data_IF_801537450856
#
_entry.id   IF_801537450856
#
_cell.length_a   1.000
_cell.length_b   1.000
_cell.length_c   1.000
_cell.angle_alpha   90.00
_cell.angle_beta   90.00
_cell.angle_gamma   90.00
#
_symmetry.space_group_name_H-M   'P 1'
#
loop_
_entity.id
_entity.type
_entity.pdbx_description
1 polymer ?
#
# COMPACT_ATOMS: atom_id res chain seq x y z
N UNK A 1 -2.72 -30.68 49.80
CA UNK A 1 -3.91 -30.35 49.54
C UNK A 1 -3.70 -29.53 47.97
N UNK A 2 -4.05 -30.07 46.82
CA UNK A 2 -4.73 -29.66 45.64
C UNK A 2 -4.35 -28.21 44.77
N UNK A 3 -3.68 -28.08 44.00
CA UNK A 3 -3.36 -26.72 43.26
C UNK A 3 -4.13 -26.99 42.06
N UNK A 4 -5.47 -26.70 41.94
CA UNK A 4 -6.12 -26.17 40.79
C UNK A 4 -5.21 -25.26 40.04
N UNK A 5 -4.62 -25.58 39.22
CA UNK A 5 -4.49 -24.56 37.98
C UNK A 5 -5.75 -24.64 37.17
N UNK A 6 -6.40 -23.57 37.33
CA UNK A 6 -7.30 -23.33 36.31
C UNK A 6 -6.92 -23.23 34.50
N UNK A 7 -7.01 -23.97 33.91
CA UNK A 7 -6.71 -23.76 32.52
C UNK A 7 -7.59 -22.97 32.09
N UNK A 8 -7.45 -21.83 32.19
CA UNK A 8 -8.49 -20.94 31.23
C UNK A 8 -8.09 -20.63 29.84
N UNK A 9 -7.75 -21.51 28.68
CA UNK A 9 -8.01 -21.83 27.48
C UNK A 9 -9.17 -20.84 27.30
N UNK A 10 -8.70 -19.51 27.14
CA UNK A 10 -9.58 -18.23 26.01
C UNK A 10 -10.33 -19.13 25.02
N UNK A 11 -10.95 -19.50 24.94
CA UNK A 11 -12.04 -19.84 23.79
C UNK A 11 -12.08 -18.95 22.75
N UNK A 12 -11.24 -18.59 21.88
CA UNK A 12 -10.89 -17.67 20.70
C UNK A 12 -12.38 -17.45 20.45
N UNK A 13 -12.85 -16.01 19.86
CA UNK A 13 -14.69 -16.14 19.63
C UNK A 13 -14.16 -16.56 18.21
N UNK A 14 -15.46 -17.55 17.13
CA UNK A 14 -15.43 -17.45 15.97
C UNK A 14 -14.53 -16.61 14.77
N UNK A 15 -15.02 -15.44 15.36
CA UNK A 15 -14.58 -14.18 14.72
C UNK A 15 -13.09 -13.71 14.72
N UNK A 16 -12.64 -14.07 15.93
CA UNK A 16 -11.34 -14.08 15.84
C UNK A 16 -10.26 -15.41 15.45
N UNK A 17 -11.53 -16.58 15.44
CA UNK A 17 -10.37 -17.51 14.18
C UNK A 17 -10.60 -17.48 13.14
N UNK A 18 -11.49 -16.87 12.42
CA UNK A 18 -11.75 -16.41 10.95
C UNK A 18 -11.03 -15.15 10.77
N UNK A 19 -10.50 -14.06 11.52
CA UNK A 19 -9.25 -13.25 11.23
C UNK A 19 -7.93 -13.90 10.96
N UNK A 20 -7.57 -15.00 12.06
CA UNK A 20 -6.18 -15.31 11.35
C UNK A 20 -6.25 -16.71 10.13
N UNK A 21 -7.41 -17.10 9.29
CA UNK A 21 -7.27 -17.62 8.59
C UNK A 21 -7.43 -17.03 7.25
N UNK A 22 -7.92 -15.27 7.39
CA UNK A 22 -8.53 -14.65 6.48
C UNK A 22 -7.71 -14.91 4.65
N UNK A 23 -6.56 -14.48 5.10
CA UNK A 23 -5.42 -15.03 4.28
C UNK A 23 -5.53 -15.96 3.16
N UNK A 24 -5.81 -17.13 3.98
CA UNK A 24 -5.96 -18.53 3.46
C UNK A 24 -7.59 -18.68 2.59
N UNK A 25 -8.42 -17.96 3.16
CA UNK A 25 -9.68 -17.80 2.96
C UNK A 25 -9.67 -16.67 1.81
N UNK A 26 -9.20 -15.73 1.33
CA UNK A 26 -8.53 -14.94 0.16
C UNK A 26 -8.15 -16.11 -0.98
N UNK A 27 -6.92 -16.57 -0.27
CA UNK A 27 -6.35 -17.49 -1.29
C UNK A 27 -7.31 -18.24 -2.44
N UNK A 28 -8.09 -19.07 -0.89
CA UNK A 28 -9.21 -20.10 -1.78
C UNK A 28 -10.06 -19.39 -2.76
N UNK A 29 -11.07 -18.63 -2.20
CA UNK A 29 -11.59 -17.77 -2.87
C UNK A 29 -10.74 -17.22 -4.29
N UNK A 30 -9.69 -16.77 -4.30
CA UNK A 30 -9.18 -16.76 -5.65
C UNK A 30 -9.04 -17.90 -6.41
N UNK A 31 -8.64 -18.87 -5.82
CA UNK A 31 -7.96 -20.23 -6.66
C UNK A 31 -9.53 -20.69 -6.98
N UNK A 32 -10.89 -20.77 -6.07
CA UNK A 32 -12.17 -20.94 -6.68
C UNK A 32 -12.85 -20.08 -7.37
N UNK A 33 -12.50 -18.92 -7.51
CA UNK A 33 -13.06 -17.82 -8.46
C UNK A 33 -12.09 -18.09 -9.98
N UNK A 34 -10.97 -18.49 -9.84
CA UNK A 34 -10.38 -19.00 -11.46
C UNK A 34 -10.77 -20.15 -12.16
N UNK A 35 -11.19 -21.04 -11.05
CA UNK A 35 -11.76 -22.40 -11.29
C UNK A 35 -13.28 -22.20 -11.96
N UNK A 36 -14.08 -21.53 -11.53
CA UNK A 36 -15.29 -20.44 -11.54
C UNK A 36 -15.45 -20.21 -12.88
N UNK A 37 -14.33 -19.15 -13.08
CA UNK A 37 -14.82 -18.07 -14.25
C UNK A 37 -14.34 -19.22 -15.72
N UNK A 38 -13.20 -20.53 -15.39
CA UNK A 38 -12.74 -21.03 -16.65
C UNK A 38 -13.94 -22.16 -16.97
N UNK A 39 -14.48 -22.79 -15.94
CA UNK A 39 -15.25 -23.86 -16.14
C UNK A 39 -16.91 -23.62 -15.93
N UNK A 40 -17.54 -22.87 -15.27
CA UNK A 40 -18.95 -22.51 -14.88
C UNK A 40 -19.38 -21.13 -15.20
N UNK A 41 -18.43 -20.24 -15.51
CA UNK A 41 -19.38 -19.00 -15.64
C UNK A 41 -19.89 -18.38 -17.53
N UNK A 42 -19.17 -19.24 -18.25
CA UNK A 42 -19.34 -18.96 -19.80
C UNK A 42 -20.43 -20.72 -20.13
N UNK A 43 -20.79 -21.22 -18.83
CA UNK A 43 -21.82 -22.23 -19.16
C UNK A 43 -23.34 -21.46 -18.48
N UNK A 44 -23.31 -21.31 -17.45
CA UNK A 44 -23.49 -20.37 -16.53
C UNK A 44 -24.25 -18.75 -16.61
N UNK A 45 -25.14 -18.27 -17.28
CA UNK A 45 -25.07 -16.60 -17.02
C UNK A 45 -25.34 -16.35 -16.05
N UNK A 46 -26.21 -17.12 -15.03
CA UNK A 46 -26.74 -16.77 -13.53
C UNK A 46 -24.91 -16.40 -12.31
N UNK A 47 -24.40 -17.49 -12.81
CA UNK A 47 -23.13 -16.93 -12.16
C UNK A 47 -22.52 -15.46 -12.47
N UNK A 48 -22.48 -15.67 -13.60
CA UNK A 48 -21.92 -14.47 -14.06
C UNK A 48 -22.57 -13.20 -13.60
N UNK A 49 -23.88 -13.36 -13.62
CA UNK A 49 -24.59 -12.06 -13.01
C UNK A 49 -24.35 -11.89 -11.99
N UNK A 50 -24.28 -12.94 -10.81
CA UNK A 50 -23.90 -12.93 -9.38
C UNK A 50 -23.31 -12.10 -9.19
N UNK A 51 -22.12 -12.90 -9.82
CA UNK A 51 -20.59 -12.54 -9.54
C UNK A 51 -20.38 -11.43 -9.74
N UNK A 52 -20.50 -10.78 -11.05
CA UNK A 52 -20.60 -9.16 -11.21
C UNK A 52 -21.52 -8.38 -10.25
N UNK A 53 -22.60 -8.89 -10.26
CA UNK A 53 -23.07 -8.12 -8.89
C UNK A 53 -22.82 -7.77 -7.31
N UNK A 54 -22.52 -9.09 -6.85
CA UNK A 54 -22.08 -8.80 -5.14
C UNK A 54 -19.92 -8.30 -5.83
N UNK A 55 -19.84 -7.99 -6.89
CA UNK A 55 -18.39 -8.14 -6.48
C UNK A 55 -18.45 -6.12 -7.23
N UNK A 56 -19.25 -5.86 -7.78
CA UNK A 56 -19.51 -4.29 -7.88
C UNK A 56 -19.96 -3.84 -6.40
N UNK A 57 -20.78 -3.94 -5.64
CA UNK A 57 -20.98 -4.05 -4.48
C UNK A 57 -19.79 -4.12 -3.17
N UNK A 58 -18.98 -4.89 -3.73
CA UNK A 58 -17.69 -4.80 -3.01
C UNK A 58 -16.51 -3.80 -3.60
N UNK A 59 -16.17 -3.95 -4.44
CA UNK A 59 -15.89 -3.03 -5.18
C UNK A 59 -16.56 -1.27 -4.44
N UNK A 60 -17.82 -1.12 -4.77
CA UNK A 60 -18.22 0.61 -4.54
C UNK A 60 -18.30 0.70 -3.03
N UNK A 61 -18.07 -0.77 -1.95
CA UNK A 61 -17.90 -0.25 -0.34
C UNK A 61 -16.37 0.10 -0.09
N UNK A 62 -15.35 -0.27 -0.63
CA UNK A 62 -13.77 0.17 -0.81
C UNK A 62 -14.09 1.28 -1.37
N UNK A 63 -14.28 1.63 -2.80
CA UNK A 63 -14.48 3.21 -3.35
C UNK A 63 -14.83 4.25 -2.79
N UNK A 64 -16.05 3.91 -1.93
CA UNK A 64 -16.84 4.89 -1.25
C UNK A 64 -15.83 5.85 0.13
N UNK A 65 -14.72 5.08 0.44
CA UNK A 65 -13.66 5.66 0.87
C UNK A 65 -12.22 6.13 0.70
N UNK A 66 -11.76 5.91 -0.76
CA UNK A 66 -10.87 6.23 -1.15
C UNK A 66 -10.50 7.32 -1.07
N UNK A 67 -11.47 8.72 -1.03
CA UNK A 67 -10.94 10.18 -1.42
C UNK A 67 -10.91 10.48 0.40
N UNK A 68 -12.09 10.40 1.08
CA UNK A 68 -12.15 10.65 2.68
C UNK A 68 -10.77 10.03 3.38
N UNK A 69 -10.13 8.66 2.87
CA UNK A 69 -9.27 8.06 3.51
C UNK A 69 -7.60 8.94 3.15
N UNK A 70 -7.64 8.94 1.91
CA UNK A 70 -6.19 9.93 1.61
C UNK A 70 -6.44 10.69 1.85
N UNK A 71 -7.68 11.57 1.95
CA UNK A 71 -7.28 13.07 2.44
C UNK A 71 -6.99 13.08 3.94
N UNK A 72 -7.54 12.19 4.97
CA UNK A 72 -7.24 12.13 6.19
C UNK A 72 -6.04 11.76 6.78
N UNK A 73 -5.47 10.42 5.99
CA UNK A 73 -4.48 9.91 6.12
C UNK A 73 -2.94 10.86 5.99
N UNK A 74 -3.48 11.49 5.00
CA UNK A 74 -1.72 12.58 4.08
C UNK A 74 -2.26 13.58 5.05
N UNK A 75 -3.24 14.05 5.32
CA UNK A 75 -2.85 15.46 6.67
C UNK A 75 -2.70 14.52 8.18
N UNK A 76 -3.16 13.79 8.73
CA UNK A 76 -2.26 12.92 10.00
C UNK A 76 -0.59 12.71 9.62
N UNK A 77 -0.41 12.18 8.45
CA UNK A 77 1.02 11.90 7.93
C UNK A 77 1.45 13.08 8.40
N UNK A 78 1.26 13.86 7.80
CA UNK A 78 2.38 15.20 7.77
C UNK A 78 1.97 15.93 8.96
N UNK A 79 0.86 15.64 10.06
CA UNK A 79 0.93 16.18 10.80
C UNK A 79 1.73 15.73 12.24
N UNK A 80 1.97 14.05 12.07
CA UNK A 80 2.60 13.10 12.84
C UNK A 80 4.24 13.84 12.89
N UNK A 81 4.66 14.38 11.47
CA UNK A 81 6.09 15.05 11.43
C UNK A 81 6.20 16.01 12.24
N UNK A 82 5.39 17.38 11.90
CA UNK A 82 5.53 18.25 12.48
C UNK A 82 5.80 18.56 14.41
N UNK A 83 4.99 17.78 14.95
CA UNK A 83 4.97 16.94 16.41
C UNK A 83 6.23 16.81 16.96
N UNK A 84 7.54 16.64 16.18
CA UNK A 84 8.60 16.23 16.81
C UNK A 84 10.05 17.07 17.31
N UNK A 85 9.48 18.16 17.38
CA UNK A 85 10.48 19.30 18.60
C UNK A 85 11.41 18.88 19.66
N UNK A 86 10.80 17.81 20.30
CA UNK A 86 11.78 17.14 21.17
C UNK A 86 12.99 15.80 20.66
N UNK A 87 12.42 15.11 19.60
CA UNK A 87 13.53 14.08 19.25
C UNK A 87 14.13 14.28 17.54
N UNK A 88 13.82 15.84 17.11
CA UNK A 88 14.45 15.88 16.00
C UNK A 88 14.77 15.86 15.13
N UNK A 89 16.15 14.90 15.92
CA UNK A 89 17.15 14.39 15.20
C UNK A 89 16.72 12.75 14.67
N UNK A 90 16.34 12.00 15.54
CA UNK A 90 15.66 10.91 14.96
C UNK A 90 14.84 10.63 14.33
N UNK A 91 13.83 11.81 14.03
CA UNK A 91 12.50 11.57 13.04
C UNK A 91 13.00 11.97 11.94
N UNK A 92 13.76 13.45 12.15
CA UNK A 92 14.45 14.05 10.68
C UNK A 92 15.23 12.88 9.94
N UNK A 93 16.05 12.29 10.54
CA UNK A 93 16.87 11.13 10.02
C UNK A 93 16.38 10.35 9.25
N UNK A 94 15.53 9.83 10.14
CA UNK A 94 14.43 8.33 9.79
C UNK A 94 13.55 8.77 8.51
N UNK A 95 12.90 10.31 8.77
CA UNK A 95 12.16 11.04 7.82
C UNK A 95 13.01 10.85 6.05
N UNK A 96 14.42 11.14 6.14
CA UNK A 96 15.03 11.97 4.98
C UNK A 96 15.43 10.29 4.26
N UNK A 97 15.59 8.97 5.27
CA UNK A 97 15.51 8.01 4.94
C UNK A 97 14.95 7.16 4.41
N UNK A 98 13.69 7.56 4.76
CA UNK A 98 12.26 6.58 3.98
C UNK A 98 12.03 7.18 3.03
N UNK A 99 11.64 8.84 2.20
CA UNK A 99 11.20 9.04 1.91
C UNK A 99 12.17 9.29 0.51
N UNK A 100 13.70 9.08 0.73
CA UNK A 100 14.33 8.84 -0.15
C UNK A 100 14.49 7.41 -0.94
N UNK A 101 14.33 6.35 0.04
CA UNK A 101 14.08 4.87 -0.58
C UNK A 101 13.02 4.92 -1.12
N UNK A 102 11.57 6.00 -0.55
CA UNK A 102 10.23 5.67 -1.32
C UNK A 102 10.74 6.24 -2.92
N UNK A 103 11.40 7.37 -3.01
CA UNK A 103 11.59 7.86 -4.05
C UNK A 103 11.87 6.61 -5.31
N UNK A 104 13.16 5.99 -4.63
CA UNK A 104 14.16 5.10 -5.16
C UNK A 104 13.56 4.10 -5.68
N UNK A 105 12.54 3.42 -4.74
CA UNK A 105 11.67 2.39 -5.11
C UNK A 105 10.60 2.76 -6.32
N UNK A 106 9.74 3.99 -5.80
CA UNK A 106 8.70 4.94 -6.72
C UNK A 106 9.07 4.38 -8.39
N UNK A 107 10.51 4.60 -8.66
CA UNK A 107 11.22 4.94 -9.79
C UNK A 107 11.54 3.60 -10.07
N UNK A 108 12.47 2.51 -9.20
CA UNK A 108 12.57 1.10 -9.65
C UNK A 108 11.57 0.43 -9.97
N UNK A 109 9.99 0.75 -9.54
CA UNK A 109 8.54 0.22 -9.97
C UNK A 109 8.32 0.89 -10.70
N UNK A 110 8.65 1.81 -11.89
CA UNK A 110 7.87 2.22 -12.73
C UNK A 110 9.00 1.96 -14.15
N UNK A 111 10.15 1.98 -13.91
CA UNK A 111 11.32 1.66 -14.78
C UNK A 111 11.60 0.01 -15.20
N UNK A 112 11.43 -0.62 -13.99
CA UNK A 112 11.34 -2.36 -14.02
C UNK A 112 10.33 -2.78 -14.92
N UNK A 113 8.95 -2.87 -15.11
CA UNK A 113 8.07 -3.38 -15.93
C UNK A 113 7.68 -2.51 -17.62
N UNK A 114 8.20 -1.08 -17.12
CA UNK A 114 8.33 -0.65 -18.61
C UNK A 114 9.44 -1.26 -19.56
N UNK A 115 10.76 -1.31 -18.79
CA UNK A 115 11.79 -1.81 -19.68
C UNK A 115 11.50 -3.47 -20.35
N UNK A 116 10.68 -4.30 -19.23
CA UNK A 116 10.62 -5.54 -19.71
C UNK A 116 9.12 -5.91 -20.69
N UNK A 117 8.09 -4.53 -20.72
CA UNK A 117 7.06 -4.55 -21.59
C UNK A 117 6.27 -5.39 -20.67
N UNK A 118 6.27 -5.20 -19.62
CA UNK A 118 5.01 -5.94 -18.83
C UNK A 118 3.64 -5.93 -19.12
N UNK A 119 2.89 -6.84 -19.39
CA UNK A 119 1.61 -6.64 -19.88
C UNK A 119 1.14 -6.24 -21.14
N UNK A 120 1.86 -6.12 -22.06
CA UNK A 120 2.23 -5.64 -23.32
C UNK A 120 1.40 -7.14 -24.08
N UNK A 121 0.36 -7.47 -25.02
CA UNK A 121 -0.05 -8.50 -25.61
C UNK A 121 -1.23 -8.72 -24.78
N UNK A 122 -1.06 -8.15 -23.77
CA UNK A 122 -2.74 -8.94 -22.56
C UNK A 122 -3.75 -7.85 -23.09
N UNK A 123 -4.88 -8.38 -23.26
CA UNK A 123 -5.90 -7.42 -23.80
C UNK A 123 -7.30 -7.68 -22.32
N UNK A 124 -7.35 -6.92 -21.32
CA UNK A 124 -7.92 -6.91 -20.96
C UNK A 124 -9.83 -6.35 -21.78
N UNK A 125 -10.45 -7.40 -21.67
CA UNK A 125 -11.63 -7.03 -22.00
C UNK A 125 -12.18 -6.17 -20.80
N UNK A 126 -12.83 -5.41 -20.93
CA UNK A 126 -13.00 -4.34 -19.52
C UNK A 126 -14.34 -3.69 -20.52
N UNK A 127 -15.02 -3.71 -19.71
CA UNK A 127 -16.46 -3.21 -20.51
C UNK A 127 -16.15 -1.51 -19.96
N UNK A 128 -16.11 -0.92 -21.58
CA UNK A 128 -15.89 0.02 -21.91
C UNK A 128 -16.55 1.05 -21.90
N UNK A 129 -17.27 0.97 -20.56
CA UNK A 129 -17.98 2.50 -20.06
C UNK A 129 -16.89 3.65 -20.31
N UNK A 130 -16.93 4.38 -21.25
CA UNK A 130 -16.93 6.01 -21.69
C UNK A 130 -15.80 6.33 -21.11
N UNK A 131 -14.58 5.52 -21.67
CA UNK A 131 -13.39 6.37 -21.69
C UNK A 131 -13.32 7.06 -22.54
N UNK A 132 -13.95 8.74 -22.33
CA UNK A 132 -13.36 9.79 -22.91
C UNK A 132 -11.31 9.42 -22.62
N UNK A 133 -10.81 9.11 -23.10
CA UNK A 133 -9.54 9.01 -22.99
C UNK A 133 -9.03 10.46 -22.90
N UNK A 134 -8.81 10.70 -21.47
CA UNK A 134 -8.36 12.08 -21.07
C UNK A 134 -7.18 12.28 -21.88
N UNK A 135 -7.01 13.29 -22.85
CA UNK A 135 -6.11 13.89 -23.56
C UNK A 135 -5.25 14.37 -22.51
N UNK A 136 -3.90 13.68 -22.49
CA UNK A 136 -2.98 14.04 -21.63
C UNK A 136 -2.87 15.31 -21.48
N UNK A 137 -3.02 16.57 -20.69
CA UNK A 137 -2.67 17.88 -20.28
C UNK A 137 -1.37 17.32 -20.50
N UNK A 138 -0.97 19.12 -20.98
CA UNK A 138 0.13 19.53 -20.69
C UNK A 138 0.76 19.13 -19.36
N UNK A 139 2.36 18.93 -19.09
CA UNK A 139 2.28 19.54 -17.51
C UNK A 139 2.55 20.62 -17.25
N UNK A 140 1.63 21.58 -17.99
CA UNK A 140 1.59 23.08 -17.84
C UNK A 140 0.08 22.82 -17.05
N UNK A 141 -0.33 22.08 -17.94
CA UNK A 141 -1.92 21.88 -17.39
C UNK A 141 -2.03 21.37 -16.37
N UNK A 142 -1.24 20.48 -15.84
CA UNK A 142 -1.41 19.62 -14.86
C UNK A 142 -1.08 20.35 -14.03
N UNK A 143 0.08 21.32 -13.60
CA UNK A 143 0.66 22.32 -12.57
C UNK A 143 -0.58 23.34 -12.62
N UNK A 144 -1.19 23.59 -13.87
CA UNK A 144 -2.07 25.17 -13.25
C UNK A 144 -3.34 24.20 -12.56
N UNK A 145 -3.53 22.90 -12.96
CA UNK A 145 -4.70 21.98 -12.48
C UNK A 145 -4.46 21.54 -11.33
N UNK A 146 -3.41 21.42 -10.39
CA UNK A 146 -2.84 20.93 -9.15
C UNK A 146 -3.63 21.55 -8.06
N UNK A 147 -3.79 23.26 -8.09
CA UNK A 147 -4.92 23.63 -6.67
C UNK A 147 -6.13 23.89 -6.79
N UNK A 148 -6.93 23.05 -6.54
CA UNK A 148 -8.29 23.38 -6.76
C UNK A 148 -9.07 24.38 -6.04
N UNK A 149 -9.48 25.28 -7.28
CA UNK A 149 -10.31 26.44 -7.22
C UNK A 149 -11.47 26.14 -6.15
N UNK A 150 -12.18 24.84 -6.57
CA UNK A 150 -13.24 24.22 -4.96
C UNK A 150 -12.70 22.97 -4.98
N UNK A 151 -12.51 22.95 -3.51
CA UNK A 151 -11.92 21.83 -2.82
C UNK A 151 -13.11 20.53 -2.99
N UNK A 152 -14.26 21.12 -2.41
CA UNK A 152 -15.70 20.18 -2.51
C UNK A 152 -15.85 19.72 -3.77
N UNK A 153 -15.73 20.36 -5.02
CA UNK A 153 -15.49 19.89 -6.05
C UNK A 153 -14.43 18.89 -6.91
N UNK A 154 -13.45 19.11 -6.19
CA UNK A 154 -12.59 18.21 -6.10
C UNK A 154 -12.95 16.82 -5.58
N UNK A 155 -13.46 16.82 -4.37
CA UNK A 155 -13.76 15.53 -4.30
C UNK A 155 -14.88 14.97 -4.92
N UNK A 156 -16.13 15.64 -4.88
CA UNK A 156 -17.17 15.28 -5.89
C UNK A 156 -16.88 14.28 -6.83
N UNK A 157 -16.22 15.25 -8.02
CA UNK A 157 -15.65 14.63 -9.19
C UNK A 157 -14.83 14.14 -9.51
N UNK A 158 -14.21 13.42 -8.29
CA UNK A 158 -13.17 11.99 -8.02
C UNK A 158 -11.53 12.82 -8.55
N UNK A 159 -11.30 13.69 -8.68
CA UNK A 159 -10.38 14.87 -8.75
C UNK A 159 -8.75 14.27 -8.25
N UNK A 160 -8.15 13.33 -8.38
CA UNK A 160 -7.78 12.87 -6.81
C UNK A 160 -6.16 13.69 -6.83
N UNK A 161 -5.39 14.33 -7.42
CA UNK A 161 -4.17 14.76 -7.61
C UNK A 161 -4.80 16.41 -7.34
N UNK A 162 -6.38 16.86 -6.77
CA UNK A 162 -6.13 18.08 -6.33
C UNK A 162 -6.70 18.04 -4.84
N UNK A 163 -6.98 16.53 -4.61
CA UNK A 163 -7.29 15.99 -3.19
C UNK A 163 -6.28 15.83 -2.41
N UNK A 164 -5.47 15.04 -3.13
CA UNK A 164 -3.45 14.80 -2.48
C UNK A 164 -3.13 16.67 -2.17
N UNK A 165 -3.23 17.55 -3.13
CA UNK A 165 -2.70 19.20 -3.04
C UNK A 165 -3.44 19.38 -1.95
N UNK A 166 -4.41 19.38 -1.88
CA UNK A 166 -5.22 20.06 -0.62
C UNK A 166 -5.13 19.49 0.48
N UNK A 167 -5.09 18.49 0.53
CA UNK A 167 -4.61 17.36 1.78
C UNK A 167 -3.19 17.91 2.62
N UNK A 168 -2.19 18.13 1.40
CA UNK A 168 -0.88 18.89 1.61
C UNK A 168 -0.73 19.86 2.31
N UNK A 169 -1.78 20.92 1.65
CA UNK A 169 -1.82 21.99 2.31
C UNK A 169 -2.32 22.57 3.40
N UNK A 170 -3.28 21.19 3.33
CA UNK A 170 -4.03 21.82 5.27
C UNK A 170 -2.90 21.17 6.05
N UNK A 171 -2.47 19.54 5.87
CA UNK A 171 -1.63 19.22 6.63
C UNK A 171 -0.41 20.45 6.99
N UNK A 172 0.19 20.88 6.19
CA UNK A 172 1.65 22.01 6.73
C UNK A 172 0.75 23.27 7.45
N UNK A 173 -0.02 23.63 6.71
CA UNK A 173 -1.18 24.66 7.48
C UNK A 173 -1.29 24.12 9.21
N UNK A 174 -1.76 22.87 9.54
CA UNK A 174 -2.03 22.41 10.66
C UNK A 174 -0.66 22.58 11.38
N UNK A 175 0.28 22.03 11.03
CA UNK A 175 1.35 22.18 11.64
C UNK A 175 2.29 23.95 12.03
N UNK A 176 2.01 24.54 10.60
CA UNK A 176 2.50 25.93 11.21
C UNK A 176 1.15 26.82 12.31
N UNK A 177 -0.04 26.63 12.09
CA UNK A 177 -0.76 27.22 12.72
C UNK A 177 -0.89 26.24 14.57
N UNK A 178 -0.07 25.26 14.54
CA UNK A 178 -0.04 24.79 15.86
C UNK A 178 -1.02 24.62 16.94
N UNK A 179 -1.13 24.82 18.06
CA UNK A 179 -2.04 24.47 18.89
C UNK A 179 -3.19 25.24 18.40
N UNK A 180 -3.58 26.28 17.81
CA UNK A 180 -4.46 27.07 17.22
C UNK A 180 -5.65 25.77 16.30
N UNK A 181 -4.74 25.01 15.23
CA UNK A 181 -5.38 24.07 14.40
C UNK A 181 -5.65 22.89 15.62
N UNK A 182 -5.32 22.27 16.36
CA UNK A 182 -5.38 21.32 17.12
C UNK A 182 -7.32 20.39 17.31
N UNK A 183 -7.87 21.61 17.67
CA UNK A 183 -9.54 21.19 17.11
C UNK A 183 -10.10 20.03 15.95
N UNK A 184 -9.11 20.89 14.85
CA UNK A 184 -9.65 20.56 13.56
C UNK A 184 -8.73 19.01 13.27
N UNK A 185 -7.42 19.27 13.92
CA UNK A 185 -6.42 17.81 13.53
C UNK A 185 -7.36 16.86 14.44
N UNK A 186 -7.83 16.74 15.27
CA UNK A 186 -8.27 15.89 15.94
C UNK A 186 -9.53 15.34 15.07
N UNK A 187 -10.14 16.52 14.78
CA UNK A 187 -11.73 15.76 13.92
C UNK A 187 -10.99 14.68 12.78
N UNK A 188 -9.83 15.60 12.04
CA UNK A 188 -9.31 14.62 10.83
C UNK A 188 -8.64 13.38 10.94
N UNK A 189 -7.86 13.30 12.78
CA UNK A 189 -7.68 12.15 13.40
C UNK A 189 -8.58 10.95 13.55
N UNK A 190 -10.15 11.83 13.94
CA UNK A 190 -11.21 10.63 14.15
C UNK A 190 -11.98 9.86 13.34
N UNK A 191 -11.39 11.21 12.27
CA UNK A 191 -12.72 10.71 10.87
C UNK A 191 -11.55 9.38 9.93
N UNK A 192 -9.77 9.79 10.07
CA UNK A 192 -9.05 8.66 9.51
C UNK A 192 -9.10 7.11 10.30
N UNK A 193 -9.52 7.22 11.23
CA UNK A 193 -9.80 6.24 12.63
C UNK A 193 -10.98 5.28 11.80
N UNK A 194 -12.44 6.58 11.11
CA UNK A 194 -13.19 5.76 10.79
C UNK A 194 -13.36 5.48 9.44
N UNK A 195 -13.12 5.60 8.97
CA UNK A 195 -12.33 5.37 7.50
C UNK A 195 -11.99 3.92 7.22
N UNK A 196 -10.45 3.61 8.12
CA UNK A 196 -9.90 3.03 8.88
C UNK A 196 -10.56 1.86 8.88
N UNK A 197 -11.39 1.81 9.98
CA UNK A 197 -12.72 1.16 10.45
C UNK A 197 -13.45 -0.06 9.04
N UNK A 198 -13.79 1.24 8.66
CA UNK A 198 -14.76 0.94 7.78
C UNK A 198 -14.24 -0.01 6.46
N UNK A 199 -13.03 -0.01 5.94
CA UNK A 199 -12.33 -0.54 5.32
C UNK A 199 -11.52 -1.77 5.74
N UNK A 200 -11.07 -2.10 7.13
CA UNK A 200 -11.55 -3.14 7.84
C UNK A 200 -12.46 -3.95 7.85
N UNK A 201 -13.20 -3.39 7.98
CA UNK A 201 -14.81 -4.11 8.15
C UNK A 201 -15.11 -4.54 6.64
N UNK A 202 -14.80 -3.99 5.85
CA UNK A 202 -15.36 -4.21 4.08
C UNK A 202 -14.39 -5.42 3.76
N UNK A 203 -13.20 -5.09 4.51
CA UNK A 203 -12.01 -6.66 4.38
C UNK A 203 -12.32 -7.87 4.55
N UNK A 204 -13.08 -7.77 5.74
CA UNK A 204 -13.74 -9.69 6.44
C UNK A 204 -14.33 -9.89 5.13
N UNK A 205 -14.67 -9.20 4.12
CA UNK A 205 -15.79 -9.68 2.78
C UNK A 205 -15.04 -9.98 1.45
N UNK A 206 -13.48 -9.72 1.68
CA UNK A 206 -12.68 -10.35 0.51
C UNK A 206 -12.27 -11.20 0.33
N UNK A 207 -12.56 -12.14 0.79
CA UNK A 207 -12.73 -13.78 0.05
C UNK A 207 -13.69 -13.72 -1.13
N UNK A 208 -14.93 -13.28 -0.73
CA UNK A 208 -16.05 -13.05 -1.50
C UNK A 208 -15.88 -12.13 -2.71
N UNK A 209 -15.30 -11.30 -2.12
CA UNK A 209 -14.89 -9.78 -2.90
C UNK A 209 -14.07 -10.28 -3.94
N UNK A 210 -12.71 -11.14 -3.81
CA UNK A 210 -12.03 -11.45 -4.62
C UNK A 210 -12.50 -12.84 -5.82
N UNK A 211 -13.01 -13.55 -4.90
CA UNK A 211 -13.62 -14.31 -5.67
C UNK A 211 -14.73 -14.20 -7.03
N UNK A 212 -15.61 -12.66 -6.33
CA UNK A 212 -16.66 -12.40 -6.93
C UNK A 212 -16.03 -11.43 -8.18
N UNK A 213 -15.08 -10.99 -7.96
CA UNK A 213 -13.89 -10.05 -9.29
C UNK A 213 -13.16 -10.62 -10.03
N UNK A 214 -12.69 -11.95 -9.77
CA UNK A 214 -11.98 -12.58 -10.56
C UNK A 214 -12.74 -13.09 -11.58
N UNK A 215 -13.77 -13.82 -11.30
CA UNK A 215 -14.71 -14.70 -12.47
C UNK A 215 -14.79 -13.93 -13.28
N UNK A 216 -15.44 -12.80 -13.22
CA UNK A 216 -15.86 -12.28 -15.24
C UNK A 216 -14.62 -12.23 -15.68
N UNK A 217 -13.79 -11.75 -14.64
CA UNK A 217 -12.38 -11.39 -15.56
C UNK A 217 -11.62 -12.40 -16.16
N UNK A 218 -11.76 -13.96 -15.51
CA UNK A 218 -11.07 -14.83 -16.03
C UNK A 218 -11.99 -15.36 -17.19
N UNK A 219 -13.47 -15.19 -17.00
CA UNK A 219 -14.12 -15.59 -18.13
C UNK A 219 -14.14 -14.82 -19.72
N UNK A 220 -14.01 -13.56 -19.40
CA UNK A 220 -13.83 -12.49 -20.15
C UNK A 220 -12.13 -13.08 -21.18
N UNK A 221 -11.55 -13.21 -20.58
CA UNK A 221 -10.41 -13.24 -20.99
C UNK A 221 -8.95 -14.65 -20.73
N UNK A 222 -9.66 -15.43 -20.15
CA UNK A 222 -9.22 -16.91 -20.20
C UNK A 222 -8.02 -17.34 -19.89
N UNK A 223 -6.69 -18.51 -19.70
CA UNK A 223 -5.67 -18.75 -19.18
C UNK A 223 -5.05 -17.27 -19.62
N UNK A 224 -5.06 -16.57 -20.44
CA UNK A 224 -4.04 -15.63 -20.73
C UNK A 224 -3.45 -15.03 -19.45
N UNK A 225 -4.99 -14.29 -19.14
CA UNK A 225 -4.86 -13.85 -17.79
C UNK A 225 -3.88 -14.35 -16.81
N UNK A 226 -4.01 -15.59 -16.27
CA UNK A 226 -3.92 -16.36 -15.11
C UNK A 226 -2.27 -16.01 -15.52
N UNK A 227 -1.49 -15.90 -17.18
CA UNK A 227 -0.23 -16.06 -16.87
C UNK A 227 0.32 -14.77 -16.77
N UNK A 228 -0.16 -14.10 -17.01
CA UNK A 228 0.04 -12.38 -16.87
C UNK A 228 0.25 -12.34 -15.50
N UNK A 229 -0.93 -12.23 -14.76
CA UNK A 229 -0.84 -11.98 -13.36
C UNK A 229 -0.06 -12.85 -12.75
N UNK A 230 0.40 -14.00 -13.13
CA UNK A 230 1.19 -15.34 -12.53
C UNK A 230 2.94 -14.32 -12.62
N UNK A 231 3.16 -14.12 -13.90
CA UNK A 231 4.79 -13.21 -14.33
C UNK A 231 4.70 -12.07 -13.70
N UNK A 232 3.46 -11.01 -13.27
CA UNK A 232 3.76 -9.98 -13.03
C UNK A 232 4.07 -10.44 -11.56
N UNK A 233 3.24 -11.02 -10.71
CA UNK A 233 3.25 -11.13 -9.19
C UNK A 233 5.38 -11.74 -9.28
N UNK A 234 5.53 -12.30 -10.10
CA UNK A 234 7.19 -13.20 -10.31
C UNK A 234 8.01 -11.92 -10.39
N UNK A 235 7.91 -11.49 -11.17
CA UNK A 235 8.64 -10.25 -11.76
C UNK A 235 8.40 -9.24 -10.22
N UNK A 236 7.35 -8.93 -9.69
CA UNK A 236 7.09 -8.22 -8.63
C UNK A 236 7.99 -8.05 -7.11
N UNK A 237 7.87 -9.69 -7.12
CA UNK A 237 8.51 -10.45 -6.13
C UNK A 237 10.26 -10.58 -6.31
N UNK A 238 11.04 -11.02 -7.34
CA UNK A 238 12.01 -10.41 -7.44
C UNK A 238 12.71 -9.43 -7.64
N UNK A 239 11.69 -8.09 -7.74
CA UNK A 239 12.25 -6.55 -7.38
C UNK A 239 12.06 -6.54 -6.40
N UNK A 240 11.13 -6.84 -5.47
CA UNK A 240 11.45 -6.74 -3.74
C UNK A 240 12.18 -7.22 -3.15
N UNK A 241 12.62 -8.86 -3.62
CA UNK A 241 13.90 -9.01 -2.64
C UNK A 241 15.68 -8.32 -3.15
N UNK A 242 15.19 -7.86 -4.56
CA UNK A 242 16.02 -7.56 -5.53
C UNK A 242 16.57 -5.91 -4.72
N UNK A 243 15.24 -4.94 -4.50
CA UNK A 243 15.53 -4.11 -3.71
C UNK A 243 16.05 -3.96 -2.66
N UNK A 244 15.00 -5.04 -1.37
CA UNK A 244 15.49 -5.39 -0.32
C UNK A 244 16.92 -5.40 0.13
N UNK A 245 17.69 -6.35 -0.79
CA UNK A 245 19.32 -6.78 -0.88
C UNK A 245 19.98 -5.77 -1.49
N UNK A 246 19.76 -4.97 -2.24
CA UNK A 246 20.41 -3.72 -2.80
C UNK A 246 20.66 -3.23 -1.90
N UNK A 247 19.60 -2.51 -1.99
CA UNK A 247 19.03 -0.77 -0.88
C UNK A 247 19.64 -0.90 -0.06
N UNK A 248 18.27 -1.45 1.05
CA UNK A 248 18.86 -1.58 2.48
C UNK A 248 19.90 -2.38 2.60
N UNK A 249 20.44 -3.61 1.83
CA UNK A 249 21.74 -4.29 2.28
C UNK A 249 22.78 -3.25 1.65
N UNK A 250 22.97 -2.58 1.29
CA UNK A 250 23.39 -1.33 0.92
C UNK A 250 23.77 -0.20 2.14
N UNK A 251 22.37 -0.13 2.72
CA UNK A 251 22.39 0.92 3.61
C UNK A 251 22.50 0.50 4.80
N UNK A 252 22.41 -0.78 5.37
CA UNK A 252 23.05 -1.20 6.62
C UNK A 252 24.35 -1.34 6.50
N UNK A 253 25.13 -1.77 5.22
CA UNK A 253 25.90 -1.63 5.23
C UNK A 253 27.96 -0.45 4.99
N UNK A 254 27.04 0.63 4.30
CA UNK A 254 27.97 1.88 3.77
C UNK A 254 27.13 2.81 5.24
N UNK A 255 26.08 3.07 5.17
CA UNK A 255 25.60 4.21 6.26
C UNK A 255 25.43 3.29 7.54
N UNK A 256 24.92 2.05 8.00
CA UNK A 256 24.81 1.81 9.28
C UNK A 256 26.39 0.87 9.69
N UNK A 257 27.17 0.55 9.29
CA UNK A 257 28.23 0.48 9.53
C UNK A 257 28.36 -1.08 9.85
N UNK A 258 27.39 -1.89 9.65
CA UNK A 258 26.72 -3.15 10.15
C UNK A 258 26.94 -4.11 9.08
N UNK A 259 26.96 -5.29 9.23
CA UNK A 259 27.26 -6.67 8.44
C UNK A 259 25.69 -6.69 7.97
N UNK A 260 25.24 -6.85 6.82
CA UNK A 260 24.00 -7.06 6.27
C UNK A 260 23.67 -8.71 6.02
N UNK A 261 24.11 -9.54 6.32
CA UNK A 261 24.05 -10.72 6.56
C UNK A 261 23.79 -11.01 8.13
N UNK A 262 24.24 -10.62 9.05
CA UNK A 262 23.60 -10.33 10.46
C UNK A 262 22.04 -9.57 10.05
N UNK A 263 22.33 -8.59 9.69
CA UNK A 263 21.11 -7.60 9.64
C UNK A 263 19.82 -8.91 9.30
N UNK A 264 19.86 -9.73 8.07
CA UNK A 264 18.97 -10.09 7.31
C UNK A 264 18.51 -11.56 8.21
N UNK A 265 19.30 -11.96 9.22
CA UNK A 265 18.97 -13.02 10.26
C UNK A 265 18.33 -11.93 11.42
N UNK A 266 18.79 -11.30 11.45
CA UNK A 266 17.97 -10.22 12.89
C UNK A 266 16.68 -9.85 12.49
N UNK A 267 16.06 -9.62 10.70
CA UNK A 267 15.45 -9.20 10.29
C UNK A 267 13.92 -10.46 10.48
N UNK A 268 14.33 -11.44 10.12
CA UNK A 268 13.68 -12.86 9.90
C UNK A 268 12.29 -13.07 10.52
N UNK A 269 12.39 -13.25 11.71
CA UNK A 269 11.01 -13.39 13.13
C UNK A 269 9.99 -12.11 12.12
N UNK A 270 10.34 -10.74 12.20
CA UNK A 270 9.87 -9.58 12.10
C UNK A 270 8.97 -9.51 10.31
N UNK A 271 9.72 -9.85 9.36
CA UNK A 271 9.98 -9.97 8.19
C UNK A 271 8.48 -10.83 7.46
N UNK A 272 8.91 -12.72 8.31
CA UNK A 272 7.96 -13.81 8.28
C UNK A 272 6.24 -13.03 9.23
N UNK A 273 6.61 -12.35 10.10
CA UNK A 273 5.21 -12.10 10.33
C UNK A 273 4.48 -11.18 10.00
N UNK A 274 5.38 -10.20 9.22
CA UNK A 274 4.39 -9.07 8.31
C UNK A 274 4.05 -9.34 6.83
N UNK A 275 5.12 -10.67 6.49
CA UNK A 275 4.27 -11.55 5.41
C UNK A 275 3.37 -12.07 5.21
N UNK A 276 2.87 -12.57 6.72
CA UNK A 276 1.45 -13.29 7.33
C UNK A 276 0.76 -12.73 7.71
N UNK A 277 0.70 -11.13 8.29
CA UNK A 277 -0.32 -10.67 8.99
C UNK A 277 -0.53 -9.53 7.76
N UNK A 278 -0.22 -8.82 6.38
CA UNK A 278 -0.46 -8.64 5.76
C UNK A 278 -0.42 -6.69 6.88
N UNK A 279 0.21 -6.67 7.65
CA UNK A 279 0.26 -5.21 8.78
C UNK A 279 1.50 -5.21 9.03
N UNK A 280 2.19 -3.96 9.32
CA UNK A 280 3.50 -3.24 9.37
C UNK A 280 3.18 -2.70 10.42
N UNK A 281 1.94 -2.29 10.83
CA UNK A 281 1.29 -1.96 12.46
C UNK A 281 1.46 -3.07 13.41
N UNK A 282 0.97 -4.56 13.09
CA UNK A 282 0.72 -5.38 14.26
C UNK A 282 2.23 -6.15 13.67
N UNK A 283 3.23 -5.84 13.25
CA UNK A 283 4.62 -5.93 13.48
C UNK A 283 5.59 -5.23 14.53
N UNK A 284 5.35 -4.07 14.60
CA UNK A 284 5.97 -3.11 15.34
C UNK A 284 6.63 -3.37 16.57
N UNK A 285 6.25 -4.66 17.51
CA UNK A 285 6.37 -4.92 18.84
C UNK A 285 7.73 -5.57 18.48
N UNK A 286 7.76 -6.37 16.88
CA UNK A 286 8.61 -7.85 16.76
C UNK A 286 9.93 -7.05 16.07
N UNK A 287 9.52 -5.61 15.43
CA UNK A 287 10.56 -5.22 14.53
C UNK A 287 11.45 -4.80 15.95
N UNK A 288 10.78 -3.99 16.82
CA UNK A 288 11.25 -3.47 17.83
C UNK A 288 12.63 -4.26 18.49
N UNK A 289 11.85 -5.84 18.98
CA UNK A 289 12.60 -6.54 19.46
C UNK A 289 13.64 -7.11 19.30
N UNK A 290 13.71 -7.23 17.70
CA UNK A 290 14.70 -8.07 16.56
C UNK A 290 15.88 -6.89 16.68
N UNK A 291 15.92 -5.62 16.48
CA UNK A 291 16.76 -4.08 16.41
C UNK A 291 17.27 -4.04 17.79
N UNK A 292 16.78 -4.03 18.89
CA UNK A 292 17.45 -3.56 20.21
C UNK A 292 17.89 -5.28 20.39
N UNK A 293 17.51 -6.37 20.75
CA UNK A 293 18.41 -7.97 20.92
C UNK A 293 19.35 -7.95 20.46
N UNK A 294 19.31 -8.33 18.74
CA UNK A 294 20.19 -8.34 17.35
C UNK A 294 21.40 -7.76 16.92
N UNK A 295 20.87 -6.47 17.17
CA UNK A 295 21.49 -5.46 15.93
C UNK A 295 21.84 -4.19 17.50
N UNK A 296 21.34 -4.19 18.62
CA UNK A 296 21.77 -3.19 19.88
C UNK A 296 21.50 -1.95 19.80
N UNK A 297 20.56 -1.49 18.97
CA UNK A 297 19.52 -0.23 18.26
C UNK A 297 19.56 -0.15 19.82
N UNK A 298 18.94 1.24 20.02
CA UNK A 298 18.67 1.63 22.02
C UNK A 298 16.92 1.87 21.41
N UNK A 299 16.56 1.92 22.53
CA UNK A 299 14.74 2.11 22.59
C UNK A 299 14.53 2.97 22.09
N UNK A 300 15.51 4.17 22.36
CA UNK A 300 15.11 6.07 22.19
C UNK A 300 15.11 5.94 20.01
N UNK A 301 15.93 5.11 19.72
CA UNK A 301 15.31 5.40 17.97
C UNK A 301 14.95 4.47 17.69
N UNK A 302 14.55 2.88 18.20
CA UNK A 302 13.19 1.69 17.37
C UNK A 302 11.99 2.63 18.23
N UNK A 303 11.36 2.99 19.36
CA UNK A 303 10.34 3.78 19.61
C UNK A 303 9.78 4.82 18.73
N UNK A 304 10.82 5.01 18.12
CA UNK A 304 10.25 6.63 17.09
C UNK A 304 10.34 6.14 15.83
N UNK A 305 11.93 5.23 14.77
CA UNK A 305 11.69 5.38 13.92
C UNK A 305 11.22 4.22 13.50
N UNK A 306 10.47 3.00 14.07
CA UNK A 306 9.87 1.71 13.47
C UNK A 306 8.12 2.18 13.89
N UNK A 307 7.82 2.49 14.62
CA UNK A 307 6.18 3.20 14.31
C UNK A 307 6.40 4.56 13.31
N UNK A 308 6.89 4.96 13.30
CA UNK A 308 6.68 6.40 12.15
C UNK A 308 7.27 5.73 10.60
N UNK A 309 8.08 4.25 10.47
CA UNK A 309 7.84 3.53 9.39
C UNK A 309 7.18 2.55 8.51
N UNK A 310 6.68 2.08 9.98
CA UNK A 310 5.47 1.41 9.86
C UNK A 310 3.96 1.98 9.28
N UNK A 311 4.42 3.66 8.94
CA UNK A 311 3.29 4.42 8.46
C UNK A 311 3.27 5.32 6.86
N UNK A 312 5.20 5.85 7.28
CA UNK A 312 5.78 6.61 6.29
C UNK A 312 6.53 5.47 5.11
N UNK A 313 7.19 4.80 5.49
CA UNK A 313 7.93 4.16 4.84
C UNK A 313 7.37 2.99 4.03
N UNK A 314 6.31 3.37 2.77
CA UNK A 314 6.17 2.00 1.73
C UNK A 314 6.78 2.11 0.88
N UNK A 315 7.76 1.95 0.83
CA UNK A 315 8.73 1.39 -0.46
C UNK A 315 8.09 0.50 -1.35
N UNK A 316 8.05 -1.03 -0.73
CA UNK A 316 7.19 -1.88 -1.41
C UNK A 316 6.20 -1.25 -2.52
N UNK A 317 5.11 -1.00 -0.88
CA UNK A 317 3.83 -0.56 -2.10
C UNK A 317 3.98 -0.02 -2.86
N UNK A 318 4.92 0.89 -2.99
CA UNK A 318 5.25 2.18 -3.84
C UNK A 318 5.56 1.22 -5.02
N UNK A 319 6.86 0.12 -5.06
CA UNK A 319 7.13 -0.72 -6.04
C UNK A 319 5.69 -0.99 -6.94
N UNK A 320 5.03 -1.58 -5.81
CA UNK A 320 3.26 -2.24 -6.45
C UNK A 320 2.89 -1.52 -6.84
N UNK A 321 2.14 0.31 -6.39
CA UNK A 321 1.54 0.91 -6.86
C UNK A 321 2.16 1.16 -8.50
N UNK A 322 3.19 1.30 -8.46
CA UNK A 322 4.36 2.07 -9.74
C UNK A 322 3.97 0.74 -10.92
N UNK A 323 4.40 -0.53 -10.28
CA UNK A 323 3.92 -1.66 -11.70
C UNK A 323 2.91 -2.01 -11.75
N UNK A 324 1.68 -1.83 -10.53
CA UNK A 324 0.51 -2.16 -11.56
C UNK A 324 -0.33 -0.85 -12.56
N UNK A 325 0.51 0.36 -12.44
CA UNK A 325 0.09 1.76 -13.31
C UNK A 325 1.00 1.02 -15.17
N UNK A 326 1.82 0.63 -15.16
CA UNK A 326 2.57 0.32 -16.03
C UNK A 326 1.95 -1.25 -16.76
N UNK A 327 1.74 -2.22 -16.06
CA UNK A 327 1.13 -3.23 -16.10
C UNK A 327 -0.28 -3.03 -16.96
N UNK A 328 -1.15 -2.11 -16.50
CA UNK A 328 -2.33 -2.24 -16.68
C UNK A 328 -2.30 -0.87 -17.78
N UNK A 329 -1.61 0.05 -18.12
CA UNK A 329 -1.55 0.77 -19.08
C UNK A 329 -1.08 0.16 -19.90
N UNK A 330 0.03 -0.71 -20.05
CA UNK A 330 -0.04 -1.60 -20.93
C UNK A 330 -0.62 -2.66 -21.53
N UNK A 331 -1.66 -2.95 -20.65
CA UNK A 331 -2.60 -3.82 -21.13
C UNK A 331 -4.09 -3.28 -21.49
N UNK A 332 -4.22 -2.15 -20.91
CA UNK A 332 -4.75 -1.50 -21.65
C UNK A 332 -4.98 -0.20 -23.02
N UNK A 333 -3.42 -0.54 -23.38
CA UNK A 333 -3.11 0.12 -24.27
C UNK A 333 -3.21 1.93 -24.37
N UNK A 334 -2.97 1.97 -23.13
CA UNK A 334 -2.92 3.25 -22.32
C UNK A 334 -1.29 4.00 -22.54
N UNK A 335 -1.30 5.01 -22.97
CA UNK A 335 0.03 5.16 -22.96
C UNK A 335 0.17 6.39 -22.07
N UNK A 336 1.19 5.61 -20.86
CA UNK A 336 1.78 6.84 -19.98
C UNK A 336 3.37 7.33 -20.51
N UNK A 337 2.82 8.38 -20.61
CA UNK A 337 3.82 9.50 -21.02
C UNK A 337 5.47 9.52 -19.64
N UNK A 338 6.28 10.00 -20.47
CA UNK A 338 7.56 10.32 -19.42
C UNK A 338 7.19 11.19 -18.47
N UNK A 339 6.26 12.36 -19.02
CA UNK A 339 5.78 13.70 -18.10
C UNK A 339 4.95 12.87 -16.71
N UNK A 340 4.02 12.02 -17.42
CA UNK A 340 3.26 11.12 -16.24
C UNK A 340 3.40 10.56 -15.74
N UNK A 341 4.85 9.71 -15.77
CA UNK A 341 5.66 8.73 -15.18
C UNK A 341 6.27 9.79 -13.72
N UNK A 342 6.82 10.97 -14.12
CA UNK A 342 7.03 12.09 -13.28
C UNK A 342 5.74 12.69 -12.21
N UNK A 343 4.94 12.65 -12.48
CA UNK A 343 3.53 12.84 -12.06
C UNK A 343 3.61 11.79 -11.15
N UNK A 344 3.06 10.65 -11.29
CA UNK A 344 3.32 9.41 -10.67
C UNK A 344 3.99 8.89 -9.52
N UNK A 345 5.40 9.25 -9.74
CA UNK A 345 6.24 9.10 -8.76
C UNK A 345 6.20 9.98 -7.70
N UNK A 346 6.05 11.18 -7.96
CA UNK A 346 5.65 12.49 -6.94
C UNK A 346 4.87 12.08 -6.25
N UNK A 347 3.84 11.91 -7.18
CA UNK A 347 1.87 11.32 -6.23
C UNK A 347 2.54 10.13 -5.13
N UNK A 348 3.10 8.85 -5.65
CA UNK A 348 3.37 8.11 -4.95
C UNK A 348 3.94 7.91 -4.19
N UNK A 349 4.93 9.23 -3.83
CA UNK A 349 6.05 9.51 -2.85
C UNK A 349 4.77 10.30 -1.66
N UNK A 350 3.89 10.62 -2.27
CA UNK A 350 2.96 11.39 -1.10
C UNK A 350 2.21 10.52 -0.40
N UNK A 351 1.61 9.59 -1.35
CA UNK A 351 0.32 8.85 -1.26
C UNK A 351 0.92 7.38 0.02
N UNK A 352 2.76 7.24 -0.40
CA UNK A 352 3.44 6.74 0.96
C UNK A 352 2.67 7.04 2.28
N UNK A 353 3.12 7.99 2.50
CA UNK A 353 2.91 8.86 3.70
C UNK A 353 1.79 8.52 4.17
N UNK A 354 0.43 8.74 3.64
CA UNK A 354 -0.66 8.39 4.01
C UNK A 354 -0.90 6.86 4.14
N UNK A 355 -0.50 5.82 3.35
CA UNK A 355 -1.02 4.97 2.97
C UNK A 355 -1.24 4.01 4.57
N UNK A 356 -1.70 3.76 5.01
CA UNK A 356 -2.02 2.64 6.33
C UNK A 356 -1.21 1.81 6.53
N UNK A 357 -0.26 0.90 7.58
CA UNK A 357 0.19 -0.30 7.57
C UNK A 357 -0.45 -1.60 7.88
N UNK A 358 -1.75 -1.55 7.43
CA UNK A 358 -3.01 -2.27 7.52
C UNK A 358 -3.11 -3.22 6.08
N UNK A 359 -3.65 -4.71 6.54
CA UNK A 359 -3.94 -5.12 5.35
C UNK A 359 -4.98 -4.28 4.59
N UNK A 360 -4.73 -4.27 3.21
CA UNK A 360 -5.71 -4.00 2.37
C UNK A 360 -4.92 -2.08 2.03
N UNK A 361 -4.59 -1.68 2.91
CA UNK A 361 -4.13 -0.12 2.83
C UNK A 361 -3.86 0.98 1.55
N UNK A 362 -3.19 0.00 0.46
CA UNK A 362 -2.84 0.09 -0.63
C UNK A 362 -3.86 -0.18 -1.66
N UNK A 363 -4.96 -0.10 -1.40
CA UNK A 363 -6.05 -0.35 -2.37
C UNK A 363 -6.45 1.07 -2.95
N UNK A 364 -6.98 1.98 -1.70
CA UNK A 364 -7.10 3.55 -1.71
C UNK A 364 -6.10 4.05 -2.55
N UNK A 365 -4.59 3.88 -2.69
CA UNK A 365 -3.36 4.46 -3.06
C UNK A 365 -3.68 4.04 -4.33
N UNK A 366 -3.33 3.41 -5.04
CA UNK A 366 -3.79 2.78 -6.15
C UNK A 366 -4.63 3.25 -6.92
N UNK A 367 -5.93 3.04 -6.64
CA UNK A 367 -7.25 3.92 -7.28
C UNK A 367 -6.94 5.45 -6.93
N UNK A 368 -6.19 6.10 -6.20
CA UNK A 368 -5.51 7.30 -7.07
C UNK A 368 -4.94 7.24 -7.97
N UNK A 369 -3.86 6.57 -7.86
CA UNK A 369 -2.59 6.72 -9.05
C UNK A 369 -3.87 6.34 -10.58
N UNK A 370 -4.24 4.79 -10.20
CA UNK A 370 -5.16 4.48 -11.40
C UNK A 370 -6.05 5.63 -12.32
N UNK A 371 -6.68 6.51 -11.69
CA UNK A 371 -7.25 7.40 -12.07
C UNK A 371 -6.49 8.53 -12.12
N UNK A 372 -5.55 9.06 -11.90
CA UNK A 372 -4.59 9.97 -12.45
C UNK A 372 -3.86 9.39 -13.78
N UNK A 373 -3.65 8.37 -14.13
CA UNK A 373 -2.86 7.22 -14.97
C UNK A 373 -4.15 7.77 -16.44
N UNK A 374 -5.68 7.91 -16.00
CA UNK A 374 -6.92 7.73 -16.67
C UNK A 374 -6.83 6.17 -17.07
N UNK A 375 -6.62 5.42 -16.11
CA UNK A 375 -6.62 4.49 -16.24
C UNK A 375 -8.20 3.57 -16.22
N UNK A 376 -8.96 2.11 -17.08
CA UNK A 376 -10.36 2.11 -16.70
C UNK A 376 -10.49 1.87 -14.71
N UNK A 377 -11.68 2.14 -14.83
CA UNK A 377 -12.10 1.59 -13.46
C UNK A 377 -12.12 -0.09 -13.34
N UNK A 378 -12.00 -0.72 -14.57
CA UNK A 378 -12.10 -1.90 -14.10
C UNK A 378 -10.54 -2.78 -13.72
N UNK A 379 -10.00 -2.02 -14.13
CA UNK A 379 -8.71 -2.40 -13.74
C UNK A 379 -8.32 -2.91 -11.95
N UNK A 380 -9.65 -2.12 -11.46
CA UNK A 380 -9.61 -1.50 -9.94
C UNK A 380 -10.10 -3.53 -9.49
N UNK A 381 -10.77 -4.05 -10.06
CA UNK A 381 -11.29 -5.61 -9.70
C UNK A 381 -10.39 -6.60 -10.21
N UNK A 382 -9.09 -6.76 -11.02
CA UNK A 382 -8.26 -7.52 -11.31
C UNK A 382 -7.02 -6.96 -10.31
N UNK A 383 -6.74 -5.79 -9.82
CA UNK A 383 -6.03 -5.47 -8.70
C UNK A 383 -6.42 -6.12 -7.25
N UNK A 384 -7.62 -5.79 -7.16
CA UNK A 384 -8.15 -5.87 -5.57
C UNK A 384 -7.80 -7.56 -5.63
N UNK A 385 -8.13 -8.68 -6.47
CA UNK A 385 -8.11 -10.22 -6.90
C UNK A 385 -7.17 -10.55 -6.43
N UNK A 386 -5.66 -10.15 -6.54
CA UNK A 386 -4.29 -10.44 -6.35
C UNK A 386 -3.30 -9.42 -5.45
N UNK A 387 -4.15 -8.21 -4.75
CA UNK A 387 -3.99 -7.36 -3.75
C UNK A 387 -3.01 -8.02 -2.66
N UNK A 388 -3.82 -9.45 -2.26
CA UNK A 388 -3.28 -9.99 -0.79
C UNK A 388 -2.29 -10.43 -1.33
N UNK A 389 -1.86 -10.59 -2.44
CA UNK A 389 -0.59 -11.66 -2.55
C UNK A 389 0.55 -10.34 -2.65
N UNK A 390 0.61 -9.21 -3.42
CA UNK A 390 1.06 -8.01 -3.69
C UNK A 390 1.62 -7.84 -2.08
N UNK A 391 0.44 -7.62 -1.23
CA UNK A 391 0.84 -7.33 0.34
C UNK A 391 1.81 -7.74 0.92
N UNK A 392 1.46 -9.12 0.94
CA UNK A 392 2.38 -9.93 1.89
C UNK A 392 3.83 -9.61 1.72
N UNK A 393 4.41 -9.58 0.37
CA UNK A 393 5.66 -9.55 0.37
C UNK A 393 6.08 -7.92 0.00
N UNK A 394 4.77 -7.00 -0.24
CA UNK A 394 5.02 -5.64 0.28
C UNK A 394 5.27 -5.19 1.57
N UNK A 395 4.63 -5.72 2.50
CA UNK A 395 4.59 -5.63 4.26
C UNK A 395 6.24 -6.39 4.29
N UNK A 396 6.53 -7.18 4.15
CA UNK A 396 7.45 -7.79 4.58
C UNK A 396 8.80 -7.11 4.43
N UNK A 397 8.78 -6.40 2.57
CA UNK A 397 9.88 -5.07 2.32
C UNK A 397 9.53 -3.95 3.18
N UNK A 398 8.62 -3.55 3.18
CA UNK A 398 8.68 -2.36 4.20
C UNK A 398 8.84 -2.15 5.44
N UNK A 399 8.64 -3.85 6.33
CA UNK A 399 9.20 -3.55 7.73
C UNK A 399 10.81 -4.01 7.58
N UNK A 400 11.89 -4.44 6.74
CA UNK A 400 12.38 -4.90 6.52
C UNK A 400 13.28 -3.43 6.21
N UNK A 401 12.80 -1.84 5.32
CA UNK A 401 13.13 -1.11 5.20
C UNK A 401 12.83 -0.27 6.64
N UNK A 402 11.91 -0.64 7.53
CA UNK A 402 11.94 0.35 8.28
C UNK A 402 13.25 0.08 9.67
N UNK A 403 13.50 -1.33 9.80
CA UNK A 403 14.23 -1.91 10.40
C UNK A 403 15.98 -1.60 9.65
N UNK A 404 16.47 -1.44 8.74
CA UNK A 404 17.62 -0.80 8.48
C UNK A 404 17.57 0.54 8.45
N UNK A 405 16.32 1.24 8.76
CA UNK A 405 16.54 2.87 8.45
C UNK A 405 16.98 3.24 10.42
N UNK A 406 16.32 1.98 11.43
CA UNK A 406 17.22 2.21 12.57
C UNK A 406 18.33 1.77 12.81
N UNK A 407 19.12 0.98 11.84
CA UNK A 407 20.71 0.32 11.79
C UNK A 407 21.62 1.98 11.20
N UNK A 408 20.95 2.52 10.09
CA UNK A 408 21.49 3.58 9.67
C UNK A 408 21.52 4.56 11.19
N UNK A 409 20.48 5.29 11.05
CA UNK A 409 20.06 5.83 12.75
C UNK A 409 21.47 5.76 13.73
N UNK A 410 21.33 4.86 14.22
CA UNK A 410 22.08 3.98 15.16
C UNK A 410 23.39 4.56 14.79
N UNK A 411 24.30 4.47 13.51
CA UNK A 411 25.10 4.69 13.56
C UNK A 411 25.58 6.51 13.08
N UNK A 412 24.53 7.49 12.75
CA UNK A 412 24.57 8.57 12.66
C UNK A 412 24.21 9.60 13.18
N UNK A 413 23.51 8.80 14.52
CA UNK A 413 22.81 9.60 15.32
C UNK A 413 23.74 9.56 16.88
N UNK A 414 24.75 9.95 17.24
CA UNK A 414 25.52 9.90 18.25
C UNK A 414 24.14 10.04 19.67
N UNK A 415 23.60 9.00 20.00
CA UNK A 415 22.39 9.67 21.93
C UNK A 415 23.37 10.07 22.46
N UNK A 416 23.28 11.41 22.94
CA UNK A 416 24.38 11.48 24.28
C UNK A 416 23.52 10.51 25.88
N UNK A 417 24.32 9.74 26.07
CA UNK A 417 23.79 9.06 27.04
C UNK A 417 22.94 9.33 28.21
#
# INVERSE_FOLDING_TARGET
MNSTQDSTATQKSLFARYQEHITSAIFIGLVLGILTGLFLASRFDVVLTVTTLLGSVYMNALNMMIFPLVFCSIVVGITSIGNAKTTGKITGGAMIFFLFTTALASFVGLIIPRAINLGKGVRFEMATSDIEASKMTSILDTVKNLIPANPVAAFANGNMLQVLTFAVIIGFTLVAIGKKGEPLLKVIESGNEVCLKIISTVMYFTPIGVFCTIVPVVEANGTETILSLATLLVVLYVTFFSFAAIVYGSSVKFLGKASPAKFVKACLPAALNAFGTCSSSATIPLSKQCMEDEMGVSDKITSIAIPLGATVNMDAVSIVLSFMIVFFANACGVEVSTSMMIVILLANVILSVGTPGIPGGAIASFAALATMAGLPAGVMGVYISINTLCDMGATCVNVIGDMAGCVVLKEKIKLDD
#
